data_IF_408973760450
#
_entry.id   IF_408973760450
#
_cell.length_a   1.000
_cell.length_b   1.000
_cell.length_c   1.000
_cell.angle_alpha   90.00
_cell.angle_beta   90.00
_cell.angle_gamma   90.00
#
_symmetry.space_group_name_H-M   'P 1'
#
loop_
_entity.id
_entity.type
_entity.pdbx_description
1 polymer ?
#
# COMPACT_ATOMS: atom_id res chain seq x y z
N UNK A 1 -48.12 -22.80 -29.29
CA UNK A 1 -48.42 -21.37 -28.24
C UNK A 1 -47.94 -21.90 -27.20
N UNK A 2 -48.08 -22.89 -25.98
CA UNK A 2 -46.88 -23.18 -25.03
C UNK A 2 -45.76 -23.65 -24.65
N UNK A 3 -45.05 -23.64 -26.04
CA UNK A 3 -43.55 -23.76 -25.86
C UNK A 3 -42.76 -22.52 -26.40
N UNK A 4 -43.58 -22.00 -27.33
CA UNK A 4 -42.92 -19.98 -28.04
C UNK A 4 -43.15 -19.25 -26.93
N UNK A 5 -44.34 -19.12 -26.15
CA UNK A 5 -44.26 -18.61 -24.58
C UNK A 5 -42.99 -18.71 -23.78
N UNK A 6 -42.55 -20.05 -23.48
CA UNK A 6 -41.72 -20.44 -22.68
C UNK A 6 -40.08 -20.24 -23.36
N UNK A 7 -39.96 -20.07 -24.47
CA UNK A 7 -38.90 -19.61 -25.16
C UNK A 7 -38.65 -17.97 -25.02
N UNK A 8 -39.79 -17.34 -24.93
CA UNK A 8 -39.75 -16.14 -24.72
C UNK A 8 -39.44 -15.65 -23.57
N UNK A 9 -40.12 -16.71 -22.65
CA UNK A 9 -39.61 -15.88 -20.73
C UNK A 9 -38.25 -16.44 -20.61
N UNK A 10 -37.76 -17.35 -21.45
CA UNK A 10 -36.35 -18.00 -21.29
C UNK A 10 -35.17 -16.41 -21.59
N UNK A 11 -35.19 -16.35 -22.81
CA UNK A 11 -34.92 -15.10 -23.46
C UNK A 11 -34.88 -13.85 -22.99
N UNK A 12 -35.51 -13.77 -22.04
CA UNK A 12 -36.28 -12.24 -21.08
C UNK A 12 -34.78 -12.57 -19.90
N UNK A 13 -35.22 -13.85 -19.37
CA UNK A 13 -34.26 -14.09 -18.36
C UNK A 13 -32.49 -13.88 -18.38
N UNK A 14 -32.43 -14.88 -19.61
CA UNK A 14 -31.15 -14.63 -19.99
C UNK A 14 -30.66 -13.21 -20.00
N UNK A 15 -31.56 -12.19 -20.90
CA UNK A 15 -30.78 -10.67 -20.67
C UNK A 15 -30.76 -10.18 -19.32
N UNK A 16 -31.67 -10.63 -18.66
CA UNK A 16 -32.07 -9.69 -17.23
C UNK A 16 -30.49 -10.40 -16.54
N UNK A 17 -29.97 -12.00 -17.02
CA UNK A 17 -29.09 -12.14 -15.84
C UNK A 17 -27.57 -11.67 -16.37
N UNK A 18 -27.74 -11.43 -17.88
CA UNK A 18 -26.35 -10.54 -18.50
C UNK A 18 -26.27 -9.05 -17.75
N UNK A 19 -27.63 -8.49 -17.41
CA UNK A 19 -27.03 -7.49 -17.09
C UNK A 19 -27.19 -7.21 -15.47
N UNK A 20 -27.00 -7.88 -15.08
CA UNK A 20 -27.50 -7.93 -13.06
C UNK A 20 -26.58 -7.85 -12.58
N UNK A 21 -25.09 -8.33 -13.18
CA UNK A 21 -23.54 -8.01 -12.53
C UNK A 21 -22.56 -7.43 -13.52
N UNK A 22 -22.68 -6.01 -14.44
CA UNK A 22 -21.59 -5.26 -14.24
C UNK A 22 -21.16 -4.85 -12.87
N UNK A 23 -20.27 -5.50 -12.87
CA UNK A 23 -18.82 -4.54 -11.43
C UNK A 23 -18.68 -3.17 -12.39
N UNK A 24 -18.85 -2.06 -11.87
CA UNK A 24 -18.93 -1.19 -12.57
C UNK A 24 -17.63 -0.92 -12.22
N UNK A 25 -16.83 -1.50 -13.15
CA UNK A 25 -15.49 -1.34 -13.18
C UNK A 25 -14.40 0.36 -13.13
N UNK A 26 -14.72 1.34 -12.47
CA UNK A 26 -14.58 2.84 -12.85
C UNK A 26 -12.87 2.54 -13.13
N UNK A 27 -12.81 2.02 -14.41
CA UNK A 27 -11.69 2.12 -15.00
C UNK A 27 -12.05 3.37 -16.67
N UNK A 28 -12.94 3.78 -16.30
CA UNK A 28 -12.71 4.88 -17.90
C UNK A 28 -11.99 6.06 -17.26
N UNK A 29 -11.17 6.04 -18.03
CA UNK A 29 -10.06 7.95 -17.73
C UNK A 29 -11.13 9.38 -17.63
N UNK A 30 -12.37 8.81 -18.07
CA UNK A 30 -13.28 10.24 -17.71
C UNK A 30 -14.09 9.69 -17.13
N UNK A 31 -14.59 8.78 -16.06
CA UNK A 31 -15.12 8.26 -15.21
C UNK A 31 -15.09 9.60 -14.26
N UNK A 32 -16.37 9.97 -14.03
CA UNK A 32 -16.97 11.02 -13.01
C UNK A 32 -16.79 10.42 -11.63
N UNK A 33 -15.68 11.29 -10.89
CA UNK A 33 -15.73 10.65 -9.42
C UNK A 33 -15.85 12.01 -8.81
N UNK A 34 -17.52 11.77 -7.92
CA UNK A 34 -18.50 12.86 -6.95
C UNK A 34 -16.65 12.81 -6.02
N UNK A 35 -17.57 14.17 -5.38
CA UNK A 35 -16.51 14.61 -4.49
C UNK A 35 -17.33 13.73 -2.81
N UNK A 36 -16.32 13.37 -2.58
CA UNK A 36 -16.68 12.45 -1.40
C UNK A 36 -15.31 11.78 -0.54
N UNK A 37 -15.53 10.99 0.40
CA UNK A 37 -14.47 10.70 1.23
C UNK A 37 -14.74 8.50 2.05
N UNK A 38 -13.37 8.25 1.03
CA UNK A 38 -13.57 6.83 1.40
C UNK A 38 -12.67 6.56 2.84
N UNK A 39 -13.01 5.69 3.65
CA UNK A 39 -11.87 4.82 4.38
C UNK A 39 -11.00 3.80 3.85
N UNK A 40 -9.86 3.98 3.98
CA UNK A 40 -8.42 3.52 3.32
C UNK A 40 -8.10 2.47 4.92
N UNK A 41 -8.26 1.36 4.55
CA UNK A 41 -7.48 0.28 5.72
C UNK A 41 -6.16 -0.57 5.03
N UNK A 42 -5.24 0.17 5.41
CA UNK A 42 -3.73 -0.40 4.92
C UNK A 42 -3.25 -0.98 6.34
N UNK A 43 -1.71 -2.05 5.46
CA UNK A 43 -1.14 -2.58 6.21
C UNK A 43 0.27 -2.19 5.26
N UNK A 44 0.95 -1.78 6.42
CA UNK A 44 2.29 -1.63 5.90
C UNK A 44 3.52 -2.45 6.45
N UNK A 45 4.07 -3.83 5.42
CA UNK A 45 4.65 -4.58 5.80
C UNK A 45 6.39 -4.48 5.26
N UNK A 46 7.11 -4.53 6.15
CA UNK A 46 8.42 -4.68 6.06
C UNK A 46 9.05 -5.57 4.58
N UNK A 47 9.45 -5.26 3.53
CA UNK A 47 10.03 -6.79 3.18
C UNK A 47 11.09 -7.14 3.65
N UNK A 48 11.63 -8.86 3.84
CA UNK A 48 12.66 -9.13 4.29
C UNK A 48 14.05 -8.87 3.50
N UNK A 49 15.10 -8.55 4.26
CA UNK A 49 15.79 -8.23 3.40
C UNK A 49 16.54 -9.38 3.40
N UNK A 50 16.81 -10.22 2.36
CA UNK A 50 17.98 -10.79 2.03
C UNK A 50 19.30 -11.19 2.91
N UNK A 51 19.90 -12.10 3.15
CA UNK A 51 21.03 -12.34 3.42
C UNK A 51 22.21 -11.35 2.53
N UNK A 52 22.57 -10.29 2.43
CA UNK A 52 23.21 -9.66 1.44
C UNK A 52 24.65 -9.93 1.18
N UNK A 53 24.89 -10.77 2.41
CA UNK A 53 26.14 -10.90 2.45
C UNK A 53 25.90 -12.73 3.24
N UNK A 54 26.67 -13.48 3.04
CA UNK A 54 27.13 -14.32 3.78
C UNK A 54 27.51 -14.80 5.19
N UNK A 55 27.36 -13.94 5.96
CA UNK A 55 27.77 -13.95 7.92
C UNK A 55 29.19 -12.75 7.41
N UNK A 56 29.09 -12.26 6.56
CA UNK A 56 29.94 -10.56 6.79
C UNK A 56 29.66 -9.24 7.30
N UNK A 57 28.53 -9.43 7.15
CA UNK A 57 28.24 -8.09 8.44
C UNK A 57 28.31 -7.61 9.73
N UNK A 58 28.59 -7.00 10.11
CA UNK A 58 29.92 -6.77 11.29
C UNK A 58 28.83 -6.48 12.54
N UNK A 59 27.45 -5.90 12.07
CA UNK A 59 26.45 -5.24 12.78
C UNK A 59 25.19 -5.94 13.13
N UNK A 60 24.71 -6.16 13.83
CA UNK A 60 23.26 -6.96 14.03
C UNK A 60 22.65 -6.18 13.41
N UNK A 61 21.48 -6.72 12.53
CA UNK A 61 20.75 -5.97 11.31
C UNK A 61 19.25 -4.94 12.19
N UNK A 62 19.23 -5.42 13.76
CA UNK A 62 18.25 -5.03 14.42
C UNK A 62 17.97 -4.04 14.51
N UNK A 63 18.79 -2.87 13.99
CA UNK A 63 18.58 -0.89 13.96
C UNK A 63 17.27 -0.68 13.29
N UNK A 64 16.58 -1.32 12.10
CA UNK A 64 15.48 -0.67 11.66
C UNK A 64 14.52 -1.97 11.83
N UNK A 65 14.22 -2.52 12.97
CA UNK A 65 13.33 -3.58 13.20
C UNK A 65 11.96 -2.93 13.72
N UNK A 66 11.53 -1.62 14.15
CA UNK A 66 10.64 -0.71 14.41
C UNK A 66 10.22 0.29 13.48
N UNK A 67 8.82 0.65 13.49
CA UNK A 67 8.17 1.87 12.93
C UNK A 67 8.15 2.42 13.76
N UNK A 68 8.79 3.18 14.22
CA UNK A 68 8.35 4.56 15.33
C UNK A 68 7.75 5.54 14.35
N UNK A 69 7.93 6.38 13.14
CA UNK A 69 7.26 7.78 12.85
C UNK A 69 6.80 6.66 11.54
N UNK A 70 5.81 7.12 10.98
CA UNK A 70 4.98 6.82 9.44
C UNK A 70 4.36 7.92 9.33
N UNK A 71 4.47 8.01 7.79
CA UNK A 71 4.12 9.19 6.70
C UNK A 71 3.64 8.83 5.76
N UNK A 72 2.43 8.64 5.19
CA UNK A 72 1.37 8.86 4.17
C UNK A 72 1.34 10.03 2.83
N UNK A 73 1.59 10.00 1.97
CA UNK A 73 1.83 10.93 0.88
C UNK A 73 0.71 10.66 -0.03
N UNK A 74 -0.21 11.08 -0.30
CA UNK A 74 -0.97 10.82 -1.50
C UNK A 74 -0.76 11.94 -2.92
N UNK A 75 -0.41 11.82 -3.82
CA UNK A 75 -0.02 12.16 -5.35
C UNK A 75 -1.28 12.14 -6.03
N UNK A 76 -1.65 13.26 -6.88
CA UNK A 76 -2.49 13.10 -8.01
C UNK A 76 -1.77 12.07 -8.94
N UNK A 77 -2.73 12.20 -10.21
CA UNK A 77 -2.42 11.41 -11.71
C UNK A 77 -1.06 11.90 -12.61
N UNK A 78 -0.72 13.23 -12.23
CA UNK A 78 0.30 14.08 -12.71
C UNK A 78 1.52 14.16 -11.96
N UNK A 79 1.12 13.29 -10.56
CA UNK A 79 2.63 13.35 -9.73
C UNK A 79 2.96 14.13 -8.52
N UNK A 80 1.73 15.17 -8.90
CA UNK A 80 1.59 16.95 -7.31
C UNK A 80 1.21 16.38 -6.13
N UNK A 81 1.81 16.43 -4.85
CA UNK A 81 1.26 16.42 -4.30
C UNK A 81 0.05 16.62 -3.47
N UNK A 82 -1.25 15.74 -3.65
CA UNK A 82 -2.41 16.20 -2.92
C UNK A 82 -2.53 16.52 -1.26
N UNK A 83 -1.73 15.63 -0.72
CA UNK A 83 -2.40 15.52 0.88
C UNK A 83 -1.14 14.91 1.69
N UNK A 84 -0.64 14.90 2.88
CA UNK A 84 0.33 14.30 3.84
C UNK A 84 -0.53 14.13 4.84
N UNK A 85 -0.13 12.35 4.96
CA UNK A 85 -1.31 12.06 6.89
C UNK A 85 0.28 11.60 7.48
N UNK A 86 0.57 12.53 8.47
CA UNK A 86 1.36 11.90 9.60
C UNK A 86 0.23 10.82 10.27
N UNK A 87 0.70 9.49 10.59
CA UNK A 87 0.06 8.12 11.17
C UNK A 87 0.70 8.10 12.47
N UNK A 88 -0.15 8.85 13.49
CA UNK A 88 -0.20 9.09 14.83
C UNK A 88 -0.84 7.74 15.60
N UNK A 89 -1.54 7.38 15.20
CA UNK A 89 -2.40 5.89 15.89
C UNK A 89 -3.03 4.91 14.20
N UNK A 90 -1.54 4.13 15.30
CA UNK A 90 -1.43 2.64 14.43
C UNK A 90 -1.32 1.73 15.23
N UNK A 91 -2.11 0.43 15.14
CA UNK A 91 -1.71 -0.55 16.04
C UNK A 91 -0.31 -1.43 15.38
N UNK A 92 0.79 -1.41 16.20
CA UNK A 92 1.96 -2.45 15.63
C UNK A 92 1.17 -4.49 16.03
N UNK A 93 1.08 -4.51 14.82
CA UNK A 93 0.55 -5.93 15.60
C UNK A 93 2.04 -6.62 15.40
N UNK A 94 2.05 -7.04 16.82
CA UNK A 94 3.55 -7.69 17.26
C UNK A 94 3.77 -8.85 15.56
N UNK A 95 5.19 -9.15 15.42
CA UNK A 95 6.13 -9.45 15.19
C UNK A 95 5.45 -11.09 14.50
N UNK A 96 4.93 -10.44 13.13
CA UNK A 96 4.60 -11.70 12.01
C UNK A 96 5.45 -13.04 12.01
N UNK A 97 4.96 -14.07 12.09
CA UNK A 97 6.14 -15.16 11.57
C UNK A 97 5.89 -14.83 10.40
N UNK A 98 7.22 -15.26 9.65
CA UNK A 98 7.33 -15.40 8.91
C UNK A 98 8.67 -16.73 8.61
N UNK A 99 7.86 -16.82 7.14
CA UNK A 99 8.53 -18.37 6.69
C UNK A 99 9.83 -18.18 5.29
N UNK A 100 10.27 -19.13 4.93
CA UNK A 100 11.09 -18.53 4.35
C UNK A 100 10.46 -18.78 2.86
N UNK A 101 9.48 -19.06 2.63
CA UNK A 101 8.43 -18.70 1.37
C UNK A 101 8.17 -17.20 0.87
N UNK A 102 7.94 -16.32 2.20
CA UNK A 102 8.27 -14.99 2.23
C UNK A 102 9.39 -13.75 1.95
N UNK A 103 10.81 -15.06 1.75
CA UNK A 103 11.90 -14.46 1.03
C UNK A 103 12.59 -14.52 -0.22
N UNK A 104 13.51 -13.95 -0.62
CA UNK A 104 13.50 -14.17 -2.33
C UNK A 104 14.29 -15.10 -2.70
N UNK A 105 14.81 -15.18 -1.65
CA UNK A 105 16.12 -16.22 -1.87
C UNK A 105 16.24 -17.86 -0.99
N UNK A 106 14.65 -17.97 -0.60
CA UNK A 106 14.26 -19.03 0.00
C UNK A 106 14.68 -18.78 1.21
N UNK A 107 15.43 -17.94 1.86
CA UNK A 107 16.03 -18.26 3.43
C UNK A 107 15.87 -16.49 4.52
N UNK A 108 15.11 -17.28 5.28
CA UNK A 108 14.56 -15.99 5.92
C UNK A 108 15.80 -15.72 6.85
N UNK A 109 15.93 -14.14 6.51
CA UNK A 109 16.92 -13.33 7.43
C UNK A 109 16.57 -13.34 8.81
N UNK A 110 15.07 -12.77 9.04
CA UNK A 110 14.35 -12.69 9.91
C UNK A 110 13.36 -13.17 10.58
N UNK A 111 12.83 -14.24 11.39
CA UNK A 111 11.68 -14.93 11.34
C UNK A 111 10.32 -13.80 11.82
N UNK A 112 10.66 -12.76 11.95
CA UNK A 112 9.81 -11.77 12.56
C UNK A 112 9.89 -10.46 11.83
N UNK A 113 8.74 -9.93 11.62
CA UNK A 113 8.71 -7.96 11.38
C UNK A 113 7.45 -7.44 11.52
N UNK A 114 8.29 -6.36 12.01
CA UNK A 114 6.84 -5.48 12.58
C UNK A 114 5.93 -4.93 11.25
N UNK A 115 4.68 -4.83 11.24
CA UNK A 115 4.15 -4.40 10.43
C UNK A 115 2.91 -4.28 11.44
N UNK A 116 2.76 -3.09 10.57
CA UNK A 116 1.66 -1.42 10.96
C UNK A 116 0.24 -1.77 10.14
N UNK A 117 -0.59 -1.61 11.28
CA UNK A 117 -2.07 -1.45 10.78
C UNK A 117 -2.90 -0.24 11.13
N UNK A 118 -2.91 0.94 9.94
CA UNK A 118 -3.63 1.90 10.51
C UNK A 118 -5.26 1.98 9.11
N UNK A 119 -6.10 3.08 10.17
CA UNK A 119 -7.00 3.64 9.15
C UNK A 119 -6.82 5.06 9.10
N UNK A 120 -7.39 5.47 7.71
CA UNK A 120 -7.61 7.13 7.62
C UNK A 120 -8.64 6.98 6.29
N UNK A 121 -8.93 8.17 6.75
CA UNK A 121 -9.83 9.07 5.31
C UNK A 121 -9.43 9.63 4.23
N UNK A 122 -9.43 9.30 2.95
CA UNK A 122 -9.18 9.54 1.73
C UNK A 122 -9.89 10.46 0.91
N UNK A 123 -9.83 11.65 0.48
CA UNK A 123 -10.60 11.87 -0.77
C UNK A 123 -10.66 10.98 -1.73
N UNK A 124 -12.09 10.79 -2.33
CA UNK A 124 -11.86 10.20 -3.50
C UNK A 124 -11.36 10.80 -4.61
N UNK A 125 -10.35 10.47 -5.75
CA UNK A 125 -9.78 10.52 -6.34
C UNK A 125 -8.81 9.03 -6.52
N UNK A 126 -8.09 9.43 -8.05
CA UNK A 126 -6.70 8.26 -8.10
C UNK A 126 -5.82 9.17 -7.94
N UNK A 127 -4.98 8.01 -7.20
CA UNK A 127 -3.68 8.60 -6.63
C UNK A 127 -2.60 7.56 -6.63
N UNK A 128 -1.85 8.26 -7.00
CA UNK A 128 0.04 7.28 -6.13
C UNK A 128 0.11 7.42 -4.47
N UNK A 129 0.13 6.40 -4.05
CA UNK A 129 0.16 6.08 -2.25
C UNK A 129 1.41 5.92 -2.19
N UNK A 130 2.27 6.73 -1.45
CA UNK A 130 3.90 6.46 -0.39
C UNK A 130 3.59 6.46 0.97
N UNK A 131 4.37 5.70 1.52
CA UNK A 131 4.54 5.40 2.87
C UNK A 131 6.04 5.33 3.20
N UNK A 132 6.23 6.23 4.09
CA UNK A 132 7.50 6.79 4.49
C UNK A 132 7.67 6.72 5.68
N UNK A 133 8.11 5.37 6.05
CA UNK A 133 8.84 5.10 7.28
C UNK A 133 9.84 5.77 7.85
N UNK A 134 9.69 6.05 9.70
CA UNK A 134 11.19 6.12 9.96
C UNK A 134 12.07 7.27 9.48
N UNK A 135 11.56 8.49 8.70
CA UNK A 135 12.07 9.74 8.36
C UNK A 135 11.23 10.65 8.47
N UNK A 136 11.96 11.72 9.03
CA UNK A 136 11.37 13.49 8.87
C UNK A 136 11.55 13.86 7.60
N UNK A 137 10.42 14.37 7.34
CA UNK A 137 10.44 15.09 5.95
C UNK A 137 10.26 16.42 5.90
N UNK A 138 10.69 16.93 7.14
CA UNK A 138 10.27 18.37 7.56
C UNK A 138 11.32 19.22 6.86
N UNK A 139 11.37 20.67 6.08
CA UNK A 139 11.95 20.53 5.21
C UNK A 139 12.28 19.93 4.17
N UNK A 140 12.24 19.05 3.78
CA UNK A 140 12.17 18.44 2.59
C UNK A 140 11.54 18.61 1.46
N UNK A 141 11.88 18.85 -0.48
CA UNK A 141 11.04 19.23 -0.72
C UNK A 141 9.82 17.62 -1.25
N UNK A 142 8.99 17.19 -1.03
CA UNK A 142 8.21 16.17 -1.24
C UNK A 142 7.30 16.88 -2.40
N UNK A 143 7.22 17.83 -3.07
CA UNK A 143 6.07 18.88 -3.68
C UNK A 143 5.45 17.44 -5.10
N UNK A 144 6.36 16.99 -5.19
CA UNK A 144 5.90 15.57 -6.62
C UNK A 144 6.78 14.29 -6.65
N UNK A 145 6.27 13.38 -6.89
CA UNK A 145 6.74 12.20 -6.42
C UNK A 145 7.99 11.79 -6.95
N UNK A 146 8.54 12.58 -8.00
CA UNK A 146 10.27 12.42 -8.93
C UNK A 146 10.81 13.36 -7.42
N UNK A 147 10.71 14.07 -6.73
CA UNK A 147 11.54 14.94 -5.60
C UNK A 147 11.55 14.12 -4.66
N UNK A 148 10.66 13.25 -3.79
CA UNK A 148 10.54 12.41 -2.93
C UNK A 148 11.34 11.28 -3.27
N UNK A 149 11.31 10.87 -4.58
CA UNK A 149 12.10 9.74 -4.54
C UNK A 149 13.76 10.35 -4.58
N UNK A 150 14.10 10.63 -5.11
CA UNK A 150 15.52 11.60 -5.08
C UNK A 150 15.56 12.40 -3.62
N UNK A 151 15.07 12.02 -2.37
CA UNK A 151 15.58 11.84 -1.63
C UNK A 151 16.76 11.40 -1.04
N UNK A 152 18.02 11.74 -0.82
CA UNK A 152 19.29 10.78 -0.61
C UNK A 152 19.45 10.97 0.71
N UNK A 153 19.80 9.78 1.29
CA UNK A 153 19.77 9.28 3.56
C UNK A 153 21.03 8.85 3.50
N UNK A 154 21.71 9.41 4.00
CA UNK A 154 23.05 9.39 4.75
C UNK A 154 23.31 8.03 5.62
N UNK A 155 24.36 7.30 5.50
CA UNK A 155 23.80 6.23 6.77
C UNK A 155 24.51 6.72 7.84
N UNK A 156 23.67 6.92 9.02
CA UNK A 156 24.12 6.68 10.37
C UNK A 156 24.79 6.09 11.39
N UNK A 157 26.09 5.69 11.43
CA UNK A 157 26.64 4.47 11.75
C UNK A 157 26.16 4.48 13.39
N UNK A 158 25.83 5.77 14.61
CA UNK A 158 25.35 5.71 15.67
C UNK A 158 24.21 5.06 16.13
N UNK A 159 23.31 5.13 15.30
CA UNK A 159 21.95 4.36 15.07
C UNK A 159 22.01 2.73 15.08
N UNK A 160 22.95 2.05 14.68
CA UNK A 160 22.82 0.74 14.28
C UNK A 160 23.77 -0.02 15.42
N UNK A 161 24.31 0.41 16.73
CA UNK A 161 24.53 -0.21 17.51
C UNK A 161 24.01 -1.26 18.62
#
# INVERSE_FOLDING_TARGET
MKRSILYIFLYILIILFATACRDDLLEGEDDFIPEGTSRLTAVVNFKPLTPALNGMSRTAGDAIKDITSLTVLLYDRDGDLVKSYLITEYTVKGEGERNDADAEDETTAESKTPHVEFKMLIPYGRYFMYAVANMDLHGRDVSTVEKLKSISLEWQSNIAA
#
